data_IF_588611860732
#
_entry.id   IF_588611860732
#
_cell.length_a   1.000
_cell.length_b   1.000
_cell.length_c   1.000
_cell.angle_alpha   90.00
_cell.angle_beta   90.00
_cell.angle_gamma   90.00
#
_symmetry.space_group_name_H-M   'P 1'
#
loop_
_entity.id
_entity.type
_entity.pdbx_description
1 polymer ?
#
# COMPACT_ATOMS: atom_id res chain seq x y z
N UNK A 1 21.65 -5.21 21.05
CA UNK A 1 21.31 -4.03 20.84
C UNK A 1 21.29 -3.27 21.91
N UNK A 2 21.15 -3.26 23.25
CA UNK A 2 21.11 -2.23 23.99
C UNK A 2 22.83 -1.82 24.72
N UNK A 3 23.85 -2.44 24.25
CA UNK A 3 25.51 -1.98 24.25
C UNK A 3 25.95 -2.75 25.17
N UNK A 4 24.91 -3.67 26.02
CA UNK A 4 25.43 -4.30 27.56
C UNK A 4 25.82 -5.66 27.44
N UNK A 5 26.78 -5.82 28.15
CA UNK A 5 27.39 -7.57 28.45
C UNK A 5 26.16 -8.16 29.22
N UNK A 6 26.35 -9.82 29.49
CA UNK A 6 25.44 -10.37 30.26
C UNK A 6 26.15 -10.26 31.79
N UNK A 7 27.06 -9.86 32.15
CA UNK A 7 27.60 -9.16 33.53
C UNK A 7 27.10 -8.56 33.83
N UNK A 8 26.84 -7.33 32.92
CA UNK A 8 26.84 -5.54 33.66
C UNK A 8 25.52 -5.83 34.45
N UNK A 9 25.87 -5.21 35.42
CA UNK A 9 24.47 -4.98 36.80
C UNK A 9 23.30 -4.37 36.41
N UNK A 10 23.46 -3.06 35.21
CA UNK A 10 22.33 -2.51 34.79
C UNK A 10 22.07 -2.52 34.02
N UNK A 11 22.46 -3.98 33.19
CA UNK A 11 21.34 -4.65 32.10
C UNK A 11 19.63 -4.95 32.54
N UNK A 12 19.18 -4.84 31.45
CA UNK A 12 17.50 -5.35 31.75
C UNK A 12 17.30 -6.63 31.97
N UNK A 13 16.38 -6.47 33.27
CA UNK A 13 16.69 -8.06 33.66
C UNK A 13 15.20 -7.90 33.78
N UNK A 14 14.48 -9.23 33.48
CA UNK A 14 12.72 -9.74 33.18
C UNK A 14 12.83 -10.57 34.42
N UNK A 15 11.85 -10.46 35.64
CA UNK A 15 11.29 -10.73 37.12
C UNK A 15 11.37 -12.63 37.16
N UNK A 16 11.04 -13.01 35.53
CA UNK A 16 10.50 -13.91 34.86
C UNK A 16 8.67 -13.90 35.44
N UNK A 17 8.34 -13.26 35.81
CA UNK A 17 6.80 -12.67 35.58
C UNK A 17 5.91 -12.03 35.31
N UNK A 18 6.57 -11.88 33.77
CA UNK A 18 5.75 -10.94 32.63
C UNK A 18 5.09 -11.95 31.83
N UNK A 19 3.87 -12.88 32.78
CA UNK A 19 3.36 -13.43 31.79
C UNK A 19 1.30 -13.24 32.29
N UNK A 20 0.67 -13.65 31.65
CA UNK A 20 -0.86 -13.41 31.86
C UNK A 20 -1.09 -14.23 32.88
N UNK A 21 -1.93 -13.34 34.54
CA UNK A 21 -1.85 -14.06 35.24
C UNK A 21 -3.52 -14.08 35.40
N UNK A 22 -3.86 -14.72 36.08
CA UNK A 22 -5.20 -15.33 36.36
C UNK A 22 -6.04 -14.72 37.74
N UNK A 23 -7.05 -13.97 37.61
CA UNK A 23 -7.79 -13.24 38.34
C UNK A 23 -7.87 -13.59 39.71
N UNK A 24 -7.62 -14.49 40.39
CA UNK A 24 -6.91 -15.18 41.93
C UNK A 24 -5.38 -14.36 41.97
N UNK A 25 -4.80 -15.15 41.07
CA UNK A 25 -3.49 -14.16 41.30
C UNK A 25 -2.99 -12.77 41.30
N UNK A 26 -3.76 -12.42 40.46
CA UNK A 26 -3.87 -10.61 40.29
C UNK A 26 -4.73 -10.31 41.88
N UNK A 27 -5.54 -10.31 41.91
CA UNK A 27 -6.14 -10.41 43.49
C UNK A 27 -5.40 -10.35 44.51
N UNK A 28 -4.02 -11.60 44.40
CA UNK A 28 -2.97 -12.18 45.79
C UNK A 28 -1.77 -10.74 45.53
N UNK A 29 -1.72 -10.53 44.63
CA UNK A 29 -0.69 -9.52 44.48
C UNK A 29 -1.50 -7.90 44.70
N UNK A 30 -2.19 -7.34 44.58
CA UNK A 30 -2.91 -6.28 44.80
C UNK A 30 -3.76 -6.51 45.83
N UNK A 31 -3.39 -7.26 46.95
CA UNK A 31 -4.19 -7.50 47.50
C UNK A 31 -4.14 -6.04 49.35
N UNK A 32 -3.19 -5.29 48.74
CA UNK A 32 -2.98 -4.41 49.66
C UNK A 32 -3.30 -3.28 49.05
N UNK A 33 -4.18 -3.01 47.90
CA UNK A 33 -4.25 -2.07 46.83
C UNK A 33 -5.37 -2.33 46.40
N UNK A 34 -6.65 -3.06 46.73
CA UNK A 34 -7.75 -3.24 46.13
C UNK A 34 -8.20 -2.58 44.83
N UNK A 35 -7.95 -1.22 45.30
CA UNK A 35 -8.66 -0.13 44.03
C UNK A 35 -7.62 -0.30 42.99
N UNK A 36 -6.59 -0.48 42.80
CA UNK A 36 -5.57 -1.10 41.64
C UNK A 36 -6.55 -1.86 40.58
N UNK A 37 -7.62 -2.79 41.39
CA UNK A 37 -8.11 -3.62 40.40
C UNK A 37 -9.37 -3.44 39.66
N UNK A 38 -10.43 -2.41 40.98
CA UNK A 38 -11.53 -2.18 41.01
C UNK A 38 -11.22 -1.15 39.71
N UNK A 39 -10.65 -0.32 39.83
CA UNK A 39 -10.60 1.17 38.57
C UNK A 39 -10.12 0.91 37.35
N UNK A 40 -9.76 -0.52 37.10
CA UNK A 40 -9.72 -1.41 35.58
C UNK A 40 -11.25 -1.39 35.26
N UNK A 41 -12.52 -1.77 36.21
CA UNK A 41 -13.80 -1.58 35.52
C UNK A 41 -14.00 0.12 35.49
N UNK A 42 -13.38 0.96 36.11
CA UNK A 42 -14.23 2.28 36.22
C UNK A 42 -13.46 2.68 34.57
N UNK A 43 -12.19 2.25 34.16
CA UNK A 43 -11.62 2.67 33.30
C UNK A 43 -12.47 1.99 32.01
N UNK A 44 -13.08 0.83 31.89
CA UNK A 44 -13.69 0.07 31.15
C UNK A 44 -15.27 0.72 30.87
N UNK A 45 -15.58 1.29 31.80
CA UNK A 45 -16.99 2.20 31.83
C UNK A 45 -17.04 3.39 31.18
N UNK A 46 -15.72 3.92 30.86
CA UNK A 46 -15.69 4.91 30.40
C UNK A 46 -15.18 4.76 28.72
N UNK A 47 -14.98 3.23 28.16
CA UNK A 47 -15.09 3.47 26.89
C UNK A 47 -15.79 3.02 26.56
N UNK A 48 -16.40 3.90 24.98
CA UNK A 48 -17.56 4.16 24.09
C UNK A 48 -17.09 3.39 23.32
N UNK A 49 -18.08 2.11 22.79
CA UNK A 49 -18.02 1.41 21.72
C UNK A 49 -18.28 1.97 20.53
N UNK A 50 -17.05 2.38 19.82
CA UNK A 50 -17.33 3.03 18.39
C UNK A 50 -16.67 1.95 17.50
N UNK A 51 -16.10 2.07 16.53
CA UNK A 51 -15.69 1.52 15.08
C UNK A 51 -15.13 2.25 14.68
N UNK A 52 -13.51 2.42 14.30
CA UNK A 52 -12.79 2.93 13.36
C UNK A 52 -12.04 2.84 12.45
N UNK A 53 -12.73 1.56 12.03
CA UNK A 53 -12.09 0.70 10.43
C UNK A 53 -13.01 0.98 9.60
N UNK A 54 -12.67 2.03 8.56
CA UNK A 54 -13.01 2.54 7.81
C UNK A 54 -12.56 1.80 6.64
N UNK A 55 -13.09 1.75 5.18
CA UNK A 55 -12.98 1.68 3.67
C UNK A 55 -11.26 1.92 3.02
N UNK A 56 -10.31 1.52 2.64
CA UNK A 56 -9.22 2.64 2.38
C UNK A 56 -9.73 3.61 1.52
N UNK A 57 -9.27 5.06 2.26
CA UNK A 57 -9.47 6.19 1.45
C UNK A 57 -8.48 6.64 0.59
N UNK A 58 -8.17 6.38 -1.03
CA UNK A 58 -7.29 6.45 -1.67
C UNK A 58 -7.16 8.14 -2.01
N UNK A 59 -5.78 8.84 -1.86
CA UNK A 59 -5.94 10.22 -2.41
C UNK A 59 -5.76 9.96 -3.77
N UNK A 60 -5.78 11.31 -4.34
CA UNK A 60 -6.14 11.76 -6.00
C UNK A 60 -5.11 11.82 -6.42
N UNK A 61 -4.58 11.21 -7.12
CA UNK A 61 -3.52 11.73 -7.94
C UNK A 61 -3.97 12.71 -9.35
N UNK A 62 -3.34 13.64 -9.68
CA UNK A 62 -3.57 14.16 -11.30
C UNK A 62 -2.68 13.98 -11.97
N UNK A 63 -3.52 13.30 -12.89
CA UNK A 63 -3.35 12.69 -14.29
C UNK A 63 -3.30 14.27 -15.49
N UNK A 64 -1.79 13.82 -16.29
CA UNK A 64 -1.54 15.03 -16.93
C UNK A 64 -2.20 15.14 -18.06
N UNK A 65 -3.27 16.53 -17.98
CA UNK A 65 -3.83 16.71 -19.19
C UNK A 65 -3.76 16.10 -20.85
N UNK A 66 -2.20 15.88 -20.66
CA UNK A 66 -1.96 15.28 -22.55
C UNK A 66 -1.95 13.76 -22.62
N UNK A 67 -2.01 13.68 -21.26
CA UNK A 67 -2.99 11.90 -21.25
C UNK A 67 -4.38 12.08 -21.74
N UNK A 68 -5.04 12.79 -21.45
CA UNK A 68 -6.62 12.92 -21.40
C UNK A 68 -7.40 13.08 -20.43
N UNK A 69 -8.84 13.09 -20.16
CA UNK A 69 -9.11 13.51 -18.78
C UNK A 69 -10.34 12.42 -18.72
N UNK A 70 -10.47 12.57 -17.49
CA UNK A 70 -11.50 11.06 -16.66
C UNK A 70 -13.08 11.48 -17.42
N UNK A 71 -13.51 12.58 -18.16
CA UNK A 71 -14.66 12.94 -18.83
C UNK A 71 -14.49 12.10 -20.33
N UNK A 72 -13.61 12.32 -21.17
CA UNK A 72 -13.17 11.04 -21.99
C UNK A 72 -13.37 9.98 -22.31
N UNK A 73 -12.62 9.40 -21.05
CA UNK A 73 -12.64 8.11 -20.00
C UNK A 73 -14.40 7.17 -20.15
N UNK A 74 -14.90 8.64 -19.42
CA UNK A 74 -16.53 8.12 -19.40
C UNK A 74 -17.20 8.25 -20.43
N UNK A 75 -16.93 8.53 -21.64
CA UNK A 75 -17.67 8.68 -23.07
C UNK A 75 -17.36 7.57 -23.67
N UNK A 76 -15.96 6.99 -23.47
CA UNK A 76 -14.79 6.19 -24.54
C UNK A 76 -15.75 4.66 -24.03
N UNK A 77 -15.62 4.35 -22.26
CA UNK A 77 -16.20 3.46 -22.25
C UNK A 77 -17.26 3.48 -21.31
N UNK A 78 -18.24 1.84 -21.92
CA UNK A 78 -20.00 2.15 -20.84
C UNK A 78 -19.47 0.84 -19.78
N UNK A 79 -20.47 0.85 -19.28
CA UNK A 79 -20.40 0.28 -18.05
C UNK A 79 -20.23 -1.04 -18.27
N UNK A 80 -20.75 -1.71 -19.22
CA UNK A 80 -20.58 -2.90 -19.79
C UNK A 80 -18.97 -3.34 -20.20
N UNK A 81 -18.65 -2.44 -20.68
CA UNK A 81 -17.17 -2.82 -21.07
C UNK A 81 -16.21 -2.50 -19.67
N UNK A 82 -16.62 -2.02 -18.92
CA UNK A 82 -16.28 -1.86 -17.69
C UNK A 82 -16.75 -2.95 -16.66
N UNK A 83 -17.35 -3.24 -16.78
CA UNK A 83 -17.76 -4.95 -16.14
C UNK A 83 -16.86 -5.72 -16.73
N UNK A 84 -17.12 -5.83 -17.59
CA UNK A 84 -16.41 -7.08 -18.65
C UNK A 84 -14.51 -7.27 -18.50
N UNK A 85 -14.19 -5.69 -18.33
CA UNK A 85 -12.67 -5.71 -17.93
C UNK A 85 -12.36 -5.85 -16.14
N UNK A 86 -12.93 -5.43 -15.78
CA UNK A 86 -13.12 -5.79 -14.03
C UNK A 86 -13.39 -7.02 -13.33
N UNK A 87 -13.99 -7.79 -14.05
CA UNK A 87 -14.62 -9.33 -13.70
C UNK A 87 -13.94 -10.24 -14.84
N UNK A 88 -12.98 -10.59 -15.36
CA UNK A 88 -12.53 -11.04 -16.29
C UNK A 88 -11.38 -11.39 -15.89
N UNK A 89 -9.87 -12.44 -16.23
CA UNK A 89 -9.23 -12.00 -15.77
C UNK A 89 -7.93 -11.18 -17.00
N UNK A 90 -6.39 -11.29 -16.91
CA UNK A 90 -6.17 -9.87 -17.30
C UNK A 90 -5.79 -10.69 -19.11
N UNK A 91 -6.71 -11.46 -19.83
CA UNK A 91 -6.52 -11.84 -20.84
C UNK A 91 -8.18 -11.64 -21.28
N UNK A 92 -8.86 -11.24 -20.44
CA UNK A 92 -10.38 -10.99 -20.81
C UNK A 92 -11.46 -12.17 -21.52
N UNK A 93 -10.80 -13.46 -20.70
CA UNK A 93 -10.92 -14.54 -21.14
C UNK A 93 -12.12 -15.56 -20.34
N UNK A 94 -11.69 -15.50 -19.28
CA UNK A 94 -12.37 -15.90 -17.97
C UNK A 94 -13.30 -15.14 -17.14
N UNK A 95 -14.69 -14.55 -17.20
CA UNK A 95 -15.24 -14.22 -16.42
C UNK A 95 -15.56 -15.06 -15.13
N UNK A 96 -15.57 -13.95 -14.01
CA UNK A 96 -16.27 -14.40 -12.94
C UNK A 96 -17.65 -14.25 -13.00
N UNK A 97 -18.45 -15.31 -12.23
CA UNK A 97 -19.64 -15.26 -12.33
C UNK A 97 -20.31 -14.09 -11.38
N UNK A 98 -21.81 -13.85 -11.81
CA UNK A 98 -22.64 -12.40 -11.90
C UNK A 98 -22.26 -12.10 -10.69
N UNK A 99 -22.42 -13.09 -9.50
CA UNK A 99 -22.94 -12.67 -8.03
C UNK A 99 -21.13 -12.19 -7.36
N UNK A 100 -20.28 -12.59 -8.01
CA UNK A 100 -19.18 -12.25 -7.73
C UNK A 100 -18.24 -11.04 -8.41
N UNK A 101 -18.98 -10.96 -9.40
CA UNK A 101 -18.18 -9.94 -10.66
C UNK A 101 -19.41 -8.72 -9.70
N UNK A 102 -20.59 -8.41 -9.37
CA UNK A 102 -20.86 -7.65 -8.70
C UNK A 102 -20.43 -7.14 -7.46
N UNK A 103 -20.30 -8.16 -6.72
CA UNK A 103 -19.57 -7.87 -5.50
C UNK A 103 -18.17 -7.46 -5.65
N UNK A 104 -17.36 -7.27 -6.96
CA UNK A 104 -16.24 -6.95 -7.20
C UNK A 104 -16.57 -5.12 -7.90
N UNK A 105 -17.40 -4.91 -8.52
CA UNK A 105 -18.06 -3.91 -8.79
C UNK A 105 -18.55 -3.17 -7.13
N UNK A 106 -19.07 -3.65 -6.41
CA UNK A 106 -19.51 -3.07 -4.98
C UNK A 106 -18.23 -2.39 -3.97
N UNK A 107 -17.17 -3.55 -3.91
CA UNK A 107 -16.27 -3.21 -3.44
C UNK A 107 -15.36 -1.94 -4.05
N UNK A 108 -15.19 -1.79 -5.29
CA UNK A 108 -14.84 -0.69 -6.03
C UNK A 108 -15.30 0.28 -5.43
N UNK A 109 -17.05 0.76 -5.08
CA UNK A 109 -17.14 1.65 -4.72
C UNK A 109 -18.38 1.74 -5.75
N UNK A 110 -18.77 1.29 -6.89
CA UNK A 110 -19.42 1.68 -8.00
C UNK A 110 -18.94 2.33 -9.28
N UNK A 111 -20.05 2.15 -10.15
CA UNK A 111 -19.24 2.81 -11.95
C UNK A 111 -18.72 3.95 -11.69
N UNK A 112 -19.11 4.77 -10.43
CA UNK A 112 -18.65 6.51 -10.61
C UNK A 112 -17.11 6.53 -9.97
N UNK A 113 -16.36 5.81 -9.22
CA UNK A 113 -15.61 5.25 -8.83
C UNK A 113 -14.60 4.82 -9.82
N UNK A 114 -15.08 3.67 -10.74
CA UNK A 114 -14.64 2.31 -11.18
C UNK A 114 -13.84 3.30 -12.52
N UNK A 115 -14.35 4.40 -12.98
CA UNK A 115 -14.43 4.83 -14.06
C UNK A 115 -12.95 5.27 -13.71
N UNK A 116 -12.92 6.08 -12.66
CA UNK A 116 -11.61 6.67 -12.25
C UNK A 116 -10.41 5.91 -12.10
N UNK A 117 -10.65 4.85 -11.45
CA UNK A 117 -9.46 3.57 -11.55
C UNK A 117 -9.42 2.87 -12.91
N UNK A 118 -10.19 2.99 -13.96
CA UNK A 118 -9.70 2.65 -15.11
C UNK A 118 -9.20 3.99 -15.86
N UNK A 119 -9.32 4.76 -15.62
CA UNK A 119 -8.77 6.38 -16.49
C UNK A 119 -6.94 6.21 -15.62
N UNK A 120 -7.14 5.88 -14.38
CA UNK A 120 -5.77 5.68 -13.80
C UNK A 120 -5.01 4.81 -13.49
N UNK A 121 -5.58 3.36 -13.84
CA UNK A 121 -4.89 2.07 -14.49
C UNK A 121 -4.36 2.40 -16.05
N UNK A 122 -4.99 3.28 -17.03
CA UNK A 122 -4.39 3.38 -18.28
C UNK A 122 -3.40 4.20 -17.97
N UNK A 123 -3.47 5.34 -17.28
CA UNK A 123 -1.53 5.84 -16.95
C UNK A 123 -1.00 5.10 -16.64
N UNK A 124 -1.10 4.23 -15.56
CA UNK A 124 -0.32 3.58 -14.80
C UNK A 124 0.26 2.68 -15.86
N UNK A 125 -0.15 1.71 -16.76
CA UNK A 125 -0.06 1.23 -17.60
C UNK A 125 0.73 1.63 -18.86
N UNK A 126 0.51 2.85 -19.33
CA UNK A 126 1.47 3.50 -20.49
C UNK A 126 2.54 3.76 -19.56
N UNK A 127 2.83 4.19 -18.41
CA UNK A 127 4.16 4.85 -17.27
C UNK A 127 4.74 2.94 -17.08
N UNK A 128 4.08 2.29 -17.11
CA UNK A 128 5.07 0.91 -16.72
C UNK A 128 5.66 0.33 -18.15
N UNK A 129 4.76 0.48 -19.14
CA UNK A 129 5.31 0.18 -20.54
C UNK A 129 6.42 1.17 -21.11
N UNK A 130 6.49 2.21 -20.82
CA UNK A 130 7.61 3.07 -21.01
C UNK A 130 8.60 3.02 -20.04
N UNK A 131 8.48 2.57 -18.82
CA UNK A 131 9.61 1.96 -17.78
C UNK A 131 10.43 0.54 -18.53
N UNK A 132 9.18 -0.57 -18.95
CA UNK A 132 9.61 -1.38 -19.28
C UNK A 132 10.56 -1.65 -20.52
N UNK A 133 10.20 -1.28 -21.27
CA UNK A 133 10.62 -1.36 -22.77
C UNK A 133 12.01 -0.42 -22.48
N UNK A 134 12.70 0.64 -21.51
CA UNK A 134 13.64 1.38 -21.10
C UNK A 134 14.89 0.41 -20.48
N UNK A 135 14.13 -0.69 -19.40
CA UNK A 135 14.86 -1.71 -18.79
C UNK A 135 15.24 -2.63 -19.72
N UNK A 136 14.40 -3.43 -20.49
CA UNK A 136 14.01 -4.56 -21.09
C UNK A 136 13.97 -4.62 -22.29
N UNK A 137 13.95 -3.63 -23.06
CA UNK A 137 14.52 -3.42 -24.70
C UNK A 137 13.21 -3.28 -25.21
N UNK A 138 12.95 -2.80 -26.44
CA UNK A 138 11.88 -2.89 -27.84
C UNK A 138 12.14 -3.40 -28.67
N UNK A 139 11.72 -4.49 -29.30
CA UNK A 139 10.53 -5.50 -28.40
C UNK A 139 10.56 -5.39 -27.33
N UNK A 140 9.50 -5.56 -26.20
CA UNK A 140 9.71 -6.27 -24.95
C UNK A 140 9.38 -8.03 -24.99
N UNK A 141 10.25 -8.91 -24.25
CA UNK A 141 10.43 -9.93 -24.36
C UNK A 141 8.59 -10.89 -23.81
N UNK A 142 9.10 -11.58 -24.29
CA UNK A 142 7.17 -12.15 -24.07
C UNK A 142 6.98 -12.69 -22.60
N UNK A 143 7.68 -13.13 -21.53
CA UNK A 143 7.78 -13.12 -20.47
C UNK A 143 7.73 -12.25 -19.76
N UNK A 144 8.41 -10.50 -20.01
CA UNK A 144 8.32 -9.47 -19.34
C UNK A 144 7.24 -8.59 -19.35
N UNK A 145 5.97 -8.88 -20.83
CA UNK A 145 5.45 -8.31 -21.25
C UNK A 145 3.67 -9.29 -20.48
N UNK A 146 4.30 -10.88 -19.84
CA UNK A 146 2.80 -11.23 -19.67
C UNK A 146 3.00 -10.84 -17.91
N UNK A 147 4.38 -11.04 -17.42
CA UNK A 147 4.17 -10.61 -15.43
C UNK A 147 3.43 -9.19 -15.75
N UNK A 148 3.72 -8.07 -16.66
CA UNK A 148 3.51 -6.56 -16.75
C UNK A 148 1.97 -6.47 -16.98
N UNK A 149 1.40 -7.35 -18.27
CA UNK A 149 -0.10 -7.37 -17.78
C UNK A 149 -1.13 -8.15 -16.68
N UNK A 150 -0.12 -9.18 -16.05
CA UNK A 150 -0.76 -9.46 -15.14
C UNK A 150 -1.33 -9.14 -13.87
N UNK A 151 0.88 -8.05 -13.36
CA UNK A 151 0.60 -7.29 -12.31
C UNK A 151 -0.07 -5.68 -12.25
N UNK A 152 -0.46 -5.52 -13.47
CA UNK A 152 -1.58 -4.08 -13.71
C UNK A 152 -2.72 -4.74 -13.75
N UNK A 153 -3.36 -5.99 -14.17
CA UNK A 153 -4.39 -6.17 -14.13
C UNK A 153 -4.79 -6.24 -12.52
N UNK A 154 -4.31 -6.98 -12.26
CA UNK A 154 -4.45 -7.20 -10.60
C UNK A 154 -4.00 -5.83 -9.67
N UNK A 155 -3.29 -5.03 -9.96
CA UNK A 155 -3.43 -3.82 -9.58
C UNK A 155 -4.54 -3.00 -9.88
N UNK A 156 -5.10 -2.62 -11.26
CA UNK A 156 -6.64 -2.25 -11.49
C UNK A 156 -7.81 -3.07 -10.63
N UNK A 157 -7.97 -4.24 -10.78
CA UNK A 157 -9.44 -4.91 -10.22
C UNK A 157 -9.33 -4.62 -8.51
N UNK A 158 -8.32 -4.71 -8.25
CA UNK A 158 -8.01 -4.58 -6.47
C UNK A 158 -7.99 -2.94 -5.93
N UNK A 159 -8.36 -1.88 -7.17
CA UNK A 159 -8.57 -0.46 -6.96
C UNK A 159 -7.18 0.11 -6.76
N UNK A 160 -6.59 -0.26 -6.72
CA UNK A 160 -5.04 0.81 -6.57
C UNK A 160 -3.80 1.54 -7.56
N UNK A 161 -4.34 1.14 -8.63
CA UNK A 161 -3.19 2.53 -9.28
C UNK A 161 -3.38 3.57 -8.74
N UNK A 162 -4.14 4.67 -8.34
CA UNK A 162 -3.77 5.46 -7.80
C UNK A 162 -2.67 5.63 -6.95
N UNK A 163 -2.56 4.85 -6.10
CA UNK A 163 -1.53 4.37 -5.08
C UNK A 163 -0.09 4.16 -5.57
N UNK A 164 0.06 3.00 -6.58
CA UNK A 164 1.05 3.35 -7.60
C UNK A 164 1.32 4.47 -8.20
N UNK A 165 0.44 5.11 -8.56
CA UNK A 165 0.93 6.60 -9.12
C UNK A 165 1.45 7.75 -8.12
N UNK A 166 1.11 7.56 -6.98
CA UNK A 166 1.33 8.73 -5.91
C UNK A 166 2.96 8.33 -5.36
N UNK A 167 3.17 6.88 -5.35
CA UNK A 167 4.49 6.72 -4.77
C UNK A 167 5.23 6.47 -6.03
N UNK A 168 5.31 6.23 -7.41
CA UNK A 168 6.18 6.91 -8.15
C UNK A 168 6.39 7.74 -8.29
N UNK A 169 5.66 8.79 -7.66
CA UNK A 169 5.42 10.31 -8.43
C UNK A 169 6.71 11.23 -7.30
N UNK A 170 6.20 10.72 -5.95
CA UNK A 170 6.94 11.78 -4.68
C UNK A 170 8.41 10.69 -4.93
N UNK A 171 8.95 9.66 -5.15
CA UNK A 171 10.12 8.88 -5.49
C UNK A 171 10.61 9.42 -6.58
N UNK A 172 10.34 9.41 -7.77
CA UNK A 172 10.87 10.44 -8.59
C UNK A 172 11.47 11.83 -8.14
N UNK A 173 9.99 12.74 -8.00
CA UNK A 173 10.65 13.85 -7.46
C UNK A 173 11.71 13.84 -6.49
N UNK A 174 11.96 12.95 -5.55
CA UNK A 174 13.42 12.52 -4.46
C UNK A 174 14.25 13.07 -5.49
N UNK A 175 14.31 12.20 -6.24
CA UNK A 175 15.24 11.87 -7.17
C UNK A 175 15.80 12.81 -7.90
N UNK A 176 14.86 13.45 -8.69
CA UNK A 176 15.29 14.48 -9.57
C UNK A 176 15.20 15.56 -9.51
N UNK A 177 14.04 16.08 -8.68
CA UNK A 177 13.71 17.56 -8.26
C UNK A 177 14.56 17.92 -7.02
N UNK A 178 14.36 17.25 -5.51
CA UNK A 178 14.83 17.60 -4.57
C UNK A 178 16.25 17.28 -4.44
N UNK A 179 16.67 16.03 -5.28
CA UNK A 179 18.10 15.40 -4.99
C UNK A 179 18.46 14.87 -3.81
N UNK A 180 17.52 14.35 -3.51
CA UNK A 180 17.27 13.35 -2.39
C UNK A 180 17.92 11.73 -2.69
N UNK A 181 18.46 10.93 -1.97
CA UNK A 181 18.73 9.75 -2.30
C UNK A 181 17.86 8.86 -1.48
N UNK A 182 17.34 7.83 -2.36
CA UNK A 182 16.17 6.74 -2.44
C UNK A 182 16.58 5.61 -2.62
N UNK A 183 16.08 4.53 -1.65
CA UNK A 183 17.21 3.38 -1.49
C UNK A 183 16.31 2.27 -2.41
N UNK A 184 16.77 1.17 -2.59
CA UNK A 184 16.53 0.21 -3.89
C UNK A 184 15.00 -0.28 -3.67
N UNK A 185 14.21 0.18 -2.43
CA UNK A 185 13.37 -0.99 -2.50
C UNK A 185 13.72 -2.23 -1.16
N UNK A 186 12.69 -2.29 -0.69
CA UNK A 186 12.78 -3.74 0.37
C UNK A 186 11.28 -4.20 0.53
N UNK A 187 11.17 -4.79 1.29
CA UNK A 187 9.98 -5.40 1.61
C UNK A 187 9.45 -6.38 0.26
N UNK A 188 8.00 -6.41 -0.11
CA UNK A 188 7.56 -7.47 -0.61
C UNK A 188 7.12 -6.78 -2.13
N UNK A 189 7.38 -5.71 -1.95
CA UNK A 189 7.36 -4.35 -3.32
C UNK A 189 8.27 -4.98 -4.24
N UNK A 190 9.42 -5.19 -3.95
CA UNK A 190 10.70 -5.80 -4.70
C UNK A 190 10.47 -6.79 -5.62
N UNK A 191 9.24 -7.64 -5.00
CA UNK A 191 8.56 -8.78 -6.46
C UNK A 191 7.86 -8.25 -7.43
N UNK A 192 7.68 -7.15 -7.40
CA UNK A 192 6.90 -6.11 -8.53
C UNK A 192 7.76 -5.82 -9.76
N UNK A 193 7.75 -6.01 -10.63
CA UNK A 193 7.93 -6.04 -12.19
C UNK A 193 7.33 -4.33 -12.66
N UNK A 194 6.02 -4.36 -12.27
CA UNK A 194 5.91 -3.07 -12.41
C UNK A 194 6.35 -1.87 -11.55
N UNK A 195 6.34 -1.74 -10.09
CA UNK A 195 7.09 -1.26 -9.47
C UNK A 195 8.05 -0.86 -10.00
N UNK A 196 9.21 -1.87 -10.75
CA UNK A 196 10.78 -1.83 -11.39
C UNK A 196 10.68 -1.08 -12.28
N UNK A 197 9.58 -1.35 -13.22
CA UNK A 197 9.27 -0.53 -14.61
C UNK A 197 8.83 1.19 -13.71
N UNK A 198 8.31 1.05 -13.04
CA UNK A 198 7.94 2.71 -12.61
C UNK A 198 9.07 3.34 -11.76
N UNK A 199 10.35 2.42 -11.58
CA UNK A 199 11.41 3.44 -10.99
C UNK A 199 10.93 3.22 -9.29
N UNK A 200 9.60 2.61 -8.84
CA UNK A 200 9.24 2.47 -7.14
C UNK A 200 11.16 1.46 -6.92
N UNK A 201 10.89 0.50 -7.05
CA UNK A 201 12.31 -0.29 -6.42
C UNK A 201 13.52 -0.03 -7.68
N UNK A 202 14.69 -0.61 -7.46
CA UNK A 202 15.69 -0.69 -7.88
C UNK A 202 16.40 -2.60 -8.45
N UNK A 203 15.33 -3.13 -7.71
CA UNK A 203 15.32 -4.42 -7.70
C UNK A 203 14.90 -5.38 -9.00
N UNK A 204 15.75 -6.00 -9.89
CA UNK A 204 14.53 -6.42 -11.24
C UNK A 204 13.93 -7.70 -10.86
N UNK A 205 12.74 -8.21 -9.96
CA UNK A 205 12.28 -9.14 -9.37
C UNK A 205 12.21 -10.88 -10.63
N UNK A 206 12.57 -10.30 -12.04
CA UNK A 206 12.46 -11.42 -12.99
C UNK A 206 14.13 -12.20 -12.67
N UNK A 207 15.13 -11.11 -12.85
CA UNK A 207 16.37 -11.77 -12.13
C UNK A 207 16.71 -12.77 -11.34
N UNK A 208 15.65 -12.24 -10.16
CA UNK A 208 16.07 -12.60 -8.92
C UNK A 208 14.71 -13.62 -8.36
N UNK A 209 13.70 -14.12 -9.75
CA UNK A 209 13.06 -15.41 -9.77
C UNK A 209 12.13 -15.12 -8.02
N UNK A 210 11.38 -13.29 -7.78
CA UNK A 210 11.22 -13.09 -6.69
C UNK A 210 9.28 -12.75 -6.95
N UNK A 211 8.59 -13.62 -6.18
CA UNK A 211 7.27 -13.74 -6.08
C UNK A 211 6.35 -12.26 -5.62
N UNK A 212 5.58 -11.96 -7.14
CA UNK A 212 4.61 -10.77 -6.71
C UNK A 212 3.47 -10.69 -6.02
N UNK A 213 3.21 -12.59 -5.53
CA UNK A 213 1.37 -13.06 -5.12
C UNK A 213 1.90 -12.75 -3.63
N UNK A 214 3.67 -12.83 -3.34
CA UNK A 214 3.87 -11.76 -2.13
C UNK A 214 3.91 -10.52 -1.21
N UNK A 215 3.61 -9.85 -2.30
CA UNK A 215 3.37 -8.53 -2.46
C UNK A 215 1.73 -7.96 -2.65
N UNK A 216 1.12 -8.24 -3.40
CA UNK A 216 -0.44 -8.26 -4.18
C UNK A 216 -1.21 -9.43 -4.33
N UNK A 217 -2.03 -10.24 -3.56
CA UNK A 217 -3.00 -11.47 -3.69
C UNK A 217 -4.29 -10.69 -3.92
N UNK A 218 -5.13 -11.06 -4.73
CA UNK A 218 -6.47 -10.90 -5.10
C UNK A 218 -7.48 -11.01 -4.09
N UNK A 219 -6.71 -12.60 -3.55
CA UNK A 219 -7.53 -13.55 -2.27
C UNK A 219 -7.58 -12.75 -1.36
N UNK A 220 -6.65 -11.99 -0.68
CA UNK A 220 -6.25 -10.89 0.09
C UNK A 220 -6.76 -9.72 0.32
N UNK A 221 -7.56 -8.59 0.29
CA UNK A 221 -8.26 -7.54 0.48
C UNK A 221 -7.16 -7.11 1.51
N UNK A 222 -5.87 -6.52 1.16
CA UNK A 222 -4.78 -5.79 2.35
C UNK A 222 -4.71 -4.64 1.28
N UNK A 223 -4.63 -3.47 1.38
CA UNK A 223 -3.40 -2.12 1.03
C UNK A 223 -2.17 -2.76 0.81
N UNK A 224 -1.76 -2.24 -0.56
CA UNK A 224 -0.35 -2.97 -0.60
C UNK A 224 0.52 -1.86 0.17
N UNK A 225 1.70 -2.06 0.61
CA UNK A 225 2.78 -1.69 1.62
C UNK A 225 4.10 -1.55 0.91
N UNK A 226 4.41 -0.42 0.55
CA UNK A 226 5.53 0.27 -0.09
C UNK A 226 6.27 0.74 1.07
N UNK A 227 7.30 -0.18 1.37
CA UNK A 227 8.47 0.51 2.18
C UNK A 227 9.72 1.34 1.25
N UNK A 228 9.48 2.73 1.80
CA UNK A 228 10.70 3.52 1.02
C UNK A 228 11.40 4.36 1.89
N UNK A 229 12.51 3.87 1.69
CA UNK A 229 13.80 4.75 2.44
C UNK A 229 14.19 5.89 1.91
N UNK A 230 14.91 7.11 2.36
CA UNK A 230 14.91 8.09 1.98
C UNK A 230 16.21 8.59 2.92
N UNK A 231 17.27 9.29 2.69
CA UNK A 231 18.48 9.62 3.00
C UNK A 231 17.44 10.67 4.62
N UNK A 232 18.43 10.96 5.45
CA UNK A 232 17.85 11.35 6.90
C UNK A 232 18.02 13.16 6.73
N UNK A 233 18.51 13.52 5.96
CA UNK A 233 18.84 14.96 5.23
C UNK A 233 17.31 15.17 4.31
N UNK A 234 17.55 14.79 3.74
CA UNK A 234 16.44 14.63 2.55
C UNK A 234 14.87 14.61 2.66
N UNK A 235 14.55 13.36 4.16
CA UNK A 235 13.62 13.19 3.96
C UNK A 235 12.58 14.24 4.49
N UNK A 236 13.35 15.21 5.00
CA UNK A 236 12.34 16.23 5.23
C UNK A 236 11.81 17.25 4.41
N UNK A 237 12.53 17.37 3.20
CA UNK A 237 12.52 17.57 1.93
C UNK A 237 11.30 16.95 1.11
N UNK A 238 11.14 15.95 1.43
CA UNK A 238 10.18 14.76 0.09
C UNK A 238 8.57 15.23 0.94
N UNK A 239 8.50 14.93 2.60
CA UNK A 239 7.44 15.20 3.59
C UNK A 239 6.82 16.04 3.02
N UNK A 240 7.42 17.43 3.06
CA UNK A 240 7.07 19.12 2.44
C UNK A 240 6.32 19.06 0.71
N UNK A 241 7.44 18.48 -0.07
CA UNK A 241 6.99 18.14 -1.46
C UNK A 241 5.19 17.64 -1.21
N UNK A 242 5.08 16.47 -0.52
CA UNK A 242 4.10 15.85 -0.23
C UNK A 242 2.94 16.32 0.14
N UNK A 243 2.93 17.15 1.21
CA UNK A 243 2.53 18.09 1.76
C UNK A 243 1.84 19.17 1.06
N UNK A 244 2.69 19.63 0.23
CA UNK A 244 2.55 20.93 -0.83
C UNK A 244 1.95 20.34 -2.27
N UNK A 245 2.18 18.67 -2.80
CA UNK A 245 1.79 18.54 -4.08
C UNK A 245 -0.44 17.75 -3.75
N UNK A 246 -0.18 17.29 -2.78
CA UNK A 246 -1.45 16.21 -2.33
C UNK A 246 -2.41 16.95 -0.91
N UNK A 247 -1.71 18.21 -0.91
CA UNK A 247 -2.73 18.95 0.18
C UNK A 247 -2.25 18.03 1.79
N UNK A 248 -1.99 19.15 2.72
CA UNK A 248 -1.51 18.78 4.03
C UNK A 248 -2.55 17.86 4.77
N UNK A 249 -4.10 18.17 4.81
CA UNK A 249 -4.55 17.56 4.95
C UNK A 249 -5.05 16.21 4.82
N UNK A 250 -4.33 16.07 3.81
CA UNK A 250 -4.53 14.46 2.98
C UNK A 250 -2.63 13.43 3.62
N UNK A 251 -2.29 14.12 4.37
CA UNK A 251 -0.56 13.61 4.86
C UNK A 251 -0.58 13.29 6.90
N UNK A 252 -0.63 12.50 7.46
CA UNK A 252 -0.97 12.52 8.76
C UNK A 252 0.84 11.83 8.75
N UNK A 253 1.51 11.67 10.05
CA UNK A 253 2.21 10.61 10.75
C UNK A 253 1.82 10.21 11.84
N UNK A 254 1.90 8.90 11.78
CA UNK A 254 1.65 7.79 12.91
C UNK A 254 2.42 8.51 14.06
N UNK A 255 1.62 8.50 15.26
CA UNK A 255 2.17 8.99 16.37
C UNK A 255 2.30 7.85 16.94
N UNK A 256 4.16 7.90 17.63
CA UNK A 256 4.35 6.93 18.39
C UNK A 256 4.91 7.70 19.22
N UNK A 257 4.31 7.35 20.97
CA UNK A 257 5.09 7.21 22.35
C UNK A 257 6.08 6.33 23.02
N UNK A 258 7.40 6.81 22.93
CA UNK A 258 8.43 6.28 23.61
C UNK A 258 8.65 6.30 25.20
#
# INVERSE_FOLDING_TARGET
>A
ATGKDLDDPYRMRYSKQEWFKTKAEMNDIFKDIPEALSNTLEILDKVETYSIDHGPIMPFFPIPESFGTEEEWRKKFSKEDLYKEFTTDENGEHPLDPEKGQAVIDRLGGYDKIYRIKFEADYLAKLAYDGARRLYGDPLPDNVKEHVNFELHVMKTMGFPGYFLIVQDFINAARKELGVWVGPGRGSAAGSVVAYCLGITKIDPLKYDLLFERFLNPDRVNLPDIDTDFDDDGRGKVLRWVMEKYGEQNCAHIITYQ
#
